data_IF_566881817296
#
_entry.id   IF_566881817296
#
_cell.length_a   1.000
_cell.length_b   1.000
_cell.length_c   1.000
_cell.angle_alpha   90.00
_cell.angle_beta   90.00
_cell.angle_gamma   90.00
#
_symmetry.space_group_name_H-M   'P 1'
#
loop_
_entity.id
_entity.type
_entity.pdbx_description
1 polymer ?
#
# COMPACT_ATOMS: atom_id res chain seq x y z
N UNK A 1 -27.55 8.53 29.08
CA UNK A 1 -28.20 7.73 27.76
C UNK A 1 -27.27 6.63 27.20
N UNK A 2 -27.35 5.54 27.92
CA UNK A 2 -26.76 4.28 27.83
C UNK A 2 -25.93 4.38 26.52
N UNK A 3 -24.48 4.06 25.98
CA UNK A 3 -23.84 4.24 24.94
C UNK A 3 -23.95 2.48 24.43
N UNK A 4 -24.60 2.13 23.02
CA UNK A 4 -25.09 0.52 23.49
C UNK A 4 -23.53 0.05 22.80
N UNK A 5 -23.00 -0.63 23.75
CA UNK A 5 -21.79 -1.47 22.77
C UNK A 5 -22.02 -2.29 21.73
N UNK A 6 -21.73 -2.14 20.53
CA UNK A 6 -21.38 -2.82 19.58
C UNK A 6 -21.02 -4.33 19.94
N UNK A 7 -22.05 -5.34 18.86
CA UNK A 7 -22.01 -6.58 19.46
C UNK A 7 -20.39 -7.44 19.08
N UNK A 8 -19.88 -7.79 20.35
CA UNK A 8 -18.65 -8.56 20.30
C UNK A 8 -18.72 -9.48 19.12
N UNK A 9 -18.57 -9.46 17.70
CA UNK A 9 -18.23 -11.27 16.60
C UNK A 9 -17.12 -11.21 17.36
N UNK A 10 -17.19 -13.16 17.99
CA UNK A 10 -16.44 -14.02 18.59
C UNK A 10 -16.39 -14.30 17.52
N UNK A 11 -14.34 -13.56 17.00
CA UNK A 11 -14.06 -14.31 16.02
C UNK A 11 -13.40 -15.94 16.76
N UNK A 12 -14.40 -16.48 15.69
CA UNK A 12 -14.20 -18.45 15.98
C UNK A 12 -12.42 -18.72 16.03
N UNK A 13 -11.88 -18.78 17.13
CA UNK A 13 -10.52 -18.97 17.59
C UNK A 13 -10.07 -20.48 16.25
N UNK A 14 -9.08 -19.99 15.42
CA UNK A 14 -8.40 -20.76 14.14
C UNK A 14 -7.58 -21.55 15.39
N UNK A 15 -7.94 -22.73 16.00
CA UNK A 15 -7.72 -23.26 16.60
C UNK A 15 -6.10 -23.84 16.02
N UNK A 16 -5.09 -23.31 16.31
CA UNK A 16 -3.33 -23.40 15.90
C UNK A 16 -3.26 -25.49 15.54
N UNK A 17 -4.42 -25.98 14.45
CA UNK A 17 -4.07 -27.14 14.15
C UNK A 17 -2.06 -27.48 14.00
N UNK A 18 -2.35 -28.86 14.50
CA UNK A 18 -0.36 -29.06 14.21
C UNK A 18 0.41 -28.46 13.70
N UNK A 19 1.53 -27.58 13.90
CA UNK A 19 2.27 -26.95 13.99
C UNK A 19 2.28 -27.41 12.17
N UNK A 20 1.77 -26.42 11.41
CA UNK A 20 2.07 -26.47 10.12
C UNK A 20 3.76 -26.31 9.53
N UNK A 21 4.53 -27.47 8.86
CA UNK A 21 5.77 -27.18 8.69
C UNK A 21 6.16 -26.23 7.62
N UNK A 22 6.42 -25.06 7.43
CA UNK A 22 6.46 -23.97 6.95
C UNK A 22 7.04 -24.53 5.63
N UNK A 23 6.49 -23.64 4.60
CA UNK A 23 6.72 -23.44 3.27
C UNK A 23 8.09 -23.79 2.71
N UNK A 24 8.21 -25.01 1.78
CA UNK A 24 10.00 -25.27 1.20
C UNK A 24 10.13 -24.17 0.10
N UNK A 25 10.53 -23.55 -0.17
CA UNK A 25 11.05 -22.35 -1.16
C UNK A 25 11.73 -23.42 -2.40
N UNK A 26 11.76 -23.87 -3.61
CA UNK A 26 13.06 -24.05 -4.87
C UNK A 26 13.12 -23.20 -5.25
N UNK A 27 14.43 -22.84 -5.42
CA UNK A 27 15.20 -21.53 -6.55
C UNK A 27 14.80 -21.81 -7.42
N UNK A 28 14.73 -21.28 -8.35
CA UNK A 28 14.12 -21.20 -9.98
C UNK A 28 14.52 -20.87 -10.86
N UNK A 29 14.58 -19.26 -10.67
CA UNK A 29 16.01 -18.09 -11.36
C UNK A 29 17.08 -17.93 -10.67
N UNK A 30 17.03 -18.23 -9.45
CA UNK A 30 18.02 -17.75 -8.32
C UNK A 30 19.09 -18.80 -7.86
N UNK A 31 20.54 -18.34 -7.41
CA UNK A 31 21.31 -19.70 -6.75
C UNK A 31 21.42 -18.80 -5.15
N UNK A 32 21.88 -19.80 -4.46
CA UNK A 32 22.14 -19.78 -3.08
C UNK A 32 23.35 -18.38 -2.97
N UNK A 33 23.66 -17.73 -2.16
CA UNK A 33 24.87 -17.05 -1.97
C UNK A 33 24.92 -16.10 -3.05
N UNK A 34 24.25 -16.19 -4.44
CA UNK A 34 24.63 -15.28 -5.00
C UNK A 34 23.45 -13.70 -5.22
N UNK A 35 23.34 -12.58 -5.05
CA UNK A 35 22.26 -11.69 -5.30
C UNK A 35 21.88 -11.28 -6.79
N UNK A 36 20.41 -11.96 -6.94
CA UNK A 36 19.84 -11.99 -7.77
C UNK A 36 19.74 -10.55 -8.71
N UNK A 37 20.30 -9.32 -8.37
CA UNK A 37 20.67 -8.56 -9.23
C UNK A 37 21.91 -8.43 -9.51
N UNK A 38 22.78 -8.72 -9.23
CA UNK A 38 24.30 -9.16 -10.22
C UNK A 38 23.62 -10.22 -11.43
N UNK A 39 22.89 -11.08 -12.04
CA UNK A 39 22.42 -11.62 -12.63
C UNK A 39 21.38 -10.81 -14.17
N UNK A 40 21.74 -9.42 -13.90
CA UNK A 40 21.44 -8.27 -14.60
C UNK A 40 22.44 -7.43 -15.31
N UNK A 41 22.82 -6.39 -16.61
CA UNK A 41 23.39 -5.69 -16.70
C UNK A 41 22.56 -4.11 -16.07
N UNK A 42 23.10 -3.24 -15.71
CA UNK A 42 22.59 -1.89 -15.07
C UNK A 42 22.88 -0.62 -15.77
N UNK A 43 22.07 0.28 -16.00
CA UNK A 43 22.69 1.85 -16.84
C UNK A 43 21.93 2.96 -16.17
N UNK A 44 22.77 3.83 -16.09
CA UNK A 44 22.40 5.03 -15.55
C UNK A 44 21.38 6.17 -16.68
N UNK A 45 20.48 6.32 -16.28
CA UNK A 45 19.03 6.84 -17.48
C UNK A 45 18.66 8.27 -16.42
N UNK A 46 18.57 9.22 -17.61
CA UNK A 46 17.65 10.52 -17.15
C UNK A 46 15.98 10.06 -17.65
N UNK A 47 15.24 10.85 -16.19
CA UNK A 47 14.48 10.70 -16.14
C UNK A 47 13.36 12.28 -16.00
N UNK A 48 12.44 12.50 -17.18
CA UNK A 48 12.02 13.93 -17.56
C UNK A 48 10.26 13.62 -17.69
N UNK A 49 10.00 14.35 -16.61
CA UNK A 49 8.23 14.66 -16.84
C UNK A 49 8.23 16.17 -17.56
N UNK A 50 7.42 16.35 -18.76
CA UNK A 50 7.07 17.55 -19.23
C UNK A 50 5.45 17.73 -19.51
N UNK A 51 5.03 18.94 -18.57
CA UNK A 51 4.07 19.38 -19.23
C UNK A 51 3.40 19.73 -20.86
N UNK A 52 2.28 19.72 -21.12
CA UNK A 52 1.97 20.06 -22.60
C UNK A 52 2.71 21.06 -23.28
N UNK A 53 2.89 22.05 -22.73
CA UNK A 53 3.69 23.51 -22.99
C UNK A 53 4.88 23.19 -23.20
N UNK A 54 5.99 21.68 -22.60
CA UNK A 54 7.21 21.74 -22.96
C UNK A 54 7.68 21.84 -21.77
N UNK A 55 7.17 22.52 -20.75
CA UNK A 55 8.01 23.31 -19.44
C UNK A 55 8.18 21.63 -18.23
N UNK A 56 9.23 21.49 -17.85
CA UNK A 56 9.64 19.96 -17.23
C UNK A 56 8.84 20.73 -15.48
N UNK A 57 8.55 19.06 -15.34
CA UNK A 57 7.92 19.29 -13.86
C UNK A 57 8.51 18.72 -13.34
N UNK A 58 9.34 17.77 -13.50
CA UNK A 58 10.35 16.63 -12.93
C UNK A 58 11.53 16.47 -13.68
N UNK A 59 12.50 16.20 -13.01
CA UNK A 59 13.62 15.51 -13.84
C UNK A 59 14.41 15.16 -12.98
N UNK A 60 15.29 13.51 -12.57
CA UNK A 60 15.90 13.22 -12.25
C UNK A 60 17.03 12.65 -13.15
N UNK A 61 18.69 12.91 -12.33
CA UNK A 61 19.22 12.02 -13.36
C UNK A 61 19.93 10.68 -12.56
N UNK A 62 20.34 10.37 -13.28
CA UNK A 62 21.07 8.78 -13.05
C UNK A 62 20.53 8.38 -12.36
N UNK A 63 19.00 7.86 -12.57
CA UNK A 63 18.71 6.52 -11.65
C UNK A 63 19.17 5.32 -12.75
N UNK A 64 19.73 4.57 -11.59
CA UNK A 64 20.15 3.26 -12.09
C UNK A 64 18.65 2.03 -12.15
N UNK A 65 18.90 1.64 -13.67
CA UNK A 65 17.78 0.59 -13.69
C UNK A 65 18.46 -0.05 -14.43
N UNK A 66 17.67 -1.61 -14.94
CA UNK A 66 18.08 -2.81 -16.10
C UNK A 66 18.32 -2.26 -17.17
N UNK A 67 19.41 -2.62 -17.92
CA UNK A 67 19.27 -2.42 -19.36
C UNK A 67 17.99 -2.65 -20.17
N UNK A 68 17.87 -3.73 -20.03
CA UNK A 68 16.73 -4.55 -20.78
C UNK A 68 15.16 -3.58 -20.17
N UNK A 69 14.86 -2.37 -19.36
CA UNK A 69 13.82 -1.92 -19.17
C UNK A 69 13.54 -0.76 -19.93
N UNK A 70 12.13 -0.51 -20.76
CA UNK A 70 11.56 0.49 -21.75
C UNK A 70 12.05 1.96 -20.66
N UNK A 71 12.29 2.99 -21.49
CA UNK A 71 12.55 4.49 -20.94
C UNK A 71 11.20 4.89 -20.27
N UNK A 72 10.01 4.24 -20.97
CA UNK A 72 8.35 4.55 -19.80
C UNK A 72 8.60 3.77 -18.71
N UNK A 73 8.76 2.20 -18.66
CA UNK A 73 9.12 2.03 -17.47
C UNK A 73 10.18 2.77 -16.21
N UNK A 74 11.05 3.48 -16.86
CA UNK A 74 12.01 3.90 -15.94
C UNK A 74 11.63 5.38 -14.99
N UNK A 75 10.87 6.09 -16.55
CA UNK A 75 10.03 6.89 -15.87
C UNK A 75 8.39 7.08 -15.23
N UNK A 76 8.39 5.97 -15.15
CA UNK A 76 7.49 5.33 -14.07
C UNK A 76 7.54 4.84 -12.77
N UNK A 77 8.99 4.48 -12.84
CA UNK A 77 9.36 3.78 -11.51
C UNK A 77 10.07 5.37 -10.92
N UNK A 78 10.42 6.14 -11.28
CA UNK A 78 11.40 7.24 -10.98
C UNK A 78 10.01 8.51 -10.77
N UNK A 79 9.46 8.29 -11.50
CA UNK A 79 7.93 9.79 -11.10
C UNK A 79 7.51 9.48 -10.08
N UNK A 80 6.74 7.84 -9.92
CA UNK A 80 5.74 7.21 -9.14
C UNK A 80 6.36 6.28 -7.80
N UNK A 81 7.47 5.53 -8.25
CA UNK A 81 7.72 4.63 -7.08
C UNK A 81 9.28 4.58 -5.78
N UNK A 82 9.84 5.73 -7.00
CA UNK A 82 11.22 6.25 -5.90
C UNK A 82 10.63 6.81 -5.11
N UNK A 83 10.59 7.17 -3.74
CA UNK A 83 11.15 7.47 -2.13
C UNK A 83 11.76 9.32 -2.86
N UNK A 84 11.39 9.90 -2.53
CA UNK A 84 12.43 11.24 -2.81
C UNK A 84 12.94 11.79 -1.81
N UNK A 85 12.51 11.37 -0.42
CA UNK A 85 13.16 12.28 0.52
C UNK A 85 13.27 11.11 1.71
N UNK A 86 14.19 10.94 2.38
CA UNK A 86 14.46 10.52 3.81
C UNK A 86 15.24 8.98 3.62
N UNK A 87 15.55 8.81 2.61
CA UNK A 87 16.42 7.75 2.09
C UNK A 87 17.80 7.67 2.59
N UNK A 88 18.41 6.60 3.98
CA UNK A 88 19.43 7.00 4.81
C UNK A 88 20.58 6.86 3.43
N UNK A 89 21.63 7.99 3.19
CA UNK A 89 23.18 8.11 2.65
C UNK A 89 22.61 8.87 1.43
N UNK A 90 21.88 8.29 0.59
CA UNK A 90 21.33 9.23 -0.39
C UNK A 90 20.17 10.10 -0.84
N UNK A 91 19.17 10.52 0.82
CA UNK A 91 18.18 11.79 0.49
C UNK A 91 16.83 10.93 -0.51
N UNK A 92 17.06 10.19 -1.37
CA UNK A 92 16.54 9.92 -2.12
C UNK A 92 16.43 8.31 -3.02
N UNK A 93 15.71 7.53 -3.06
CA UNK A 93 15.53 6.37 -4.13
C UNK A 93 16.68 6.30 -5.49
N UNK A 94 17.48 6.19 -5.92
CA UNK A 94 18.33 6.00 -7.05
C UNK A 94 18.12 5.10 -7.71
N UNK A 95 18.23 3.90 -7.62
CA UNK A 95 18.32 2.58 -7.57
C UNK A 95 16.64 1.80 -7.71
N UNK A 96 16.56 0.90 -9.03
CA UNK A 96 15.65 -0.02 -9.24
C UNK A 96 16.01 -0.86 -8.11
N UNK A 97 17.11 -1.44 -7.84
CA UNK A 97 17.60 -2.03 -6.80
C UNK A 97 17.10 -1.84 -5.59
N UNK A 98 17.00 -0.83 -5.22
CA UNK A 98 16.74 -0.30 -3.43
C UNK A 98 15.00 -0.55 -3.63
N UNK A 99 14.11 0.11 -4.62
CA UNK A 99 12.66 -0.60 -4.29
C UNK A 99 12.35 -1.72 -4.12
N UNK A 100 13.04 -2.59 -5.24
CA UNK A 100 12.36 -3.91 -5.20
C UNK A 100 13.08 -4.20 -3.86
N UNK A 101 14.37 -4.19 -3.10
CA UNK A 101 15.25 -4.57 -2.23
C UNK A 101 14.02 -4.31 -0.96
N UNK A 102 13.67 -3.13 -0.84
CA UNK A 102 12.41 -2.64 -0.03
C UNK A 102 11.69 -3.36 0.29
N UNK A 103 10.82 -3.60 -0.70
CA UNK A 103 9.78 -4.40 -0.95
C UNK A 103 9.90 -6.15 -0.46
N UNK A 104 10.85 -6.75 -1.31
CA UNK A 104 10.93 -8.01 -0.92
C UNK A 104 11.67 -8.35 0.09
N UNK A 105 12.31 -7.42 1.33
CA UNK A 105 13.33 -7.56 2.08
C UNK A 105 12.06 -7.62 3.30
N UNK A 106 11.05 -6.57 3.48
CA UNK A 106 10.10 -6.61 4.11
C UNK A 106 8.76 -7.64 4.27
N UNK A 107 8.58 -8.16 2.74
CA UNK A 107 7.89 -9.39 2.90
C UNK A 107 8.19 -10.62 3.48
N UNK A 108 9.98 -10.56 3.33
CA UNK A 108 10.30 -11.72 3.94
C UNK A 108 10.55 -11.75 5.19
N UNK A 109 10.65 -10.47 5.69
CA UNK A 109 10.85 -10.24 7.73
C UNK A 109 9.32 -10.59 8.41
N UNK A 110 8.44 -10.17 7.57
CA UNK A 110 7.19 -10.04 7.94
C UNK A 110 6.48 -11.14 8.05
N UNK A 111 6.71 -12.36 6.86
CA UNK A 111 6.33 -13.66 6.47
C UNK A 111 7.31 -14.30 8.07
N UNK A 112 8.49 -13.70 8.48
CA UNK A 112 9.37 -14.83 9.53
C UNK A 112 8.54 -14.38 10.86
N UNK A 113 8.17 -12.93 11.15
CA UNK A 113 7.46 -12.28 12.18
C UNK A 113 6.31 -13.15 12.35
N UNK A 114 5.46 -13.17 11.64
CA UNK A 114 4.68 -13.90 11.82
C UNK A 114 4.75 -15.47 11.93
N UNK A 115 5.33 -16.20 11.42
CA UNK A 115 5.79 -17.57 12.10
C UNK A 115 5.01 -18.16 11.07
N UNK A 116 5.27 -19.66 10.74
CA UNK A 116 4.30 -20.83 10.11
C UNK A 116 4.63 -20.32 8.72
N UNK A 117 5.53 -19.16 7.76
CA UNK A 117 5.27 -18.93 6.45
C UNK A 117 6.59 -19.57 5.73
N UNK A 118 7.98 -19.98 6.57
CA UNK A 118 8.74 -20.52 6.09
C UNK A 118 9.30 -21.71 7.08
N UNK A 119 9.62 -23.11 6.03
CA UNK A 119 9.97 -23.78 6.51
C UNK A 119 11.37 -24.30 7.28
N UNK A 120 12.30 -23.17 6.72
CA UNK A 120 13.82 -22.70 7.33
C UNK A 120 14.11 -21.51 6.75
N UNK A 121 15.38 -21.25 7.52
CA UNK A 121 15.77 -19.59 7.15
C UNK A 121 16.51 -19.25 5.83
N UNK A 122 16.98 -20.75 4.77
CA UNK A 122 16.84 -21.05 3.73
C UNK A 122 16.23 -20.85 2.89
N UNK A 123 14.95 -21.58 3.17
CA UNK A 123 13.61 -21.25 2.44
C UNK A 123 13.14 -19.53 2.65
N UNK A 124 13.14 -19.03 3.59
CA UNK A 124 12.82 -17.26 3.70
C UNK A 124 13.76 -16.76 3.24
N UNK A 125 15.03 -16.45 2.69
CA UNK A 125 16.42 -15.94 1.71
C UNK A 125 16.06 -16.42 0.21
N UNK A 126 15.65 -17.88 0.27
CA UNK A 126 15.33 -18.20 -1.54
C UNK A 126 13.80 -17.49 -1.77
N UNK A 127 13.00 -17.37 -1.02
CA UNK A 127 12.11 -16.40 -1.34
C UNK A 127 11.98 -15.38 -1.72
N UNK A 128 13.18 -14.13 -0.72
CA UNK A 128 13.32 -12.87 -1.13
C UNK A 128 14.34 -12.95 -1.79
N UNK A 129 14.83 -13.92 -2.61
CA UNK A 129 15.65 -13.92 -3.30
C UNK A 129 14.79 -14.25 -5.14
N UNK A 130 14.20 -15.22 -5.21
CA UNK A 130 13.02 -15.26 -6.09
C UNK A 130 12.54 -14.02 -6.55
N UNK A 131 11.43 -13.23 -5.18
CA UNK A 131 10.98 -12.32 -5.11
C UNK A 131 11.24 -10.96 -5.89
N UNK A 132 12.86 -11.02 -5.55
CA UNK A 132 13.57 -9.58 -6.03
C UNK A 132 13.76 -9.99 -7.45
N UNK A 133 14.26 -11.07 -7.84
CA UNK A 133 14.32 -11.55 -9.48
C UNK A 133 13.53 -11.10 -10.51
N UNK A 134 12.06 -11.66 -9.73
CA UNK A 134 10.56 -11.85 -10.52
C UNK A 134 10.25 -10.20 -10.58
N UNK A 135 10.69 -9.55 -9.29
CA UNK A 135 10.37 -7.58 -9.39
C UNK A 135 11.68 -7.12 -10.54
N UNK A 136 12.31 -7.73 -10.51
CA UNK A 136 13.78 -6.79 -11.55
C UNK A 136 13.70 -7.28 -12.64
N UNK A 137 13.43 -8.13 -13.05
CA UNK A 137 13.08 -9.14 -14.68
C UNK A 137 11.22 -8.55 -15.12
N UNK A 138 10.59 -7.68 -14.42
CA UNK A 138 9.16 -7.60 -14.72
C UNK A 138 8.67 -8.66 -14.93
N UNK A 139 8.44 -9.43 -14.39
CA UNK A 139 8.03 -11.18 -14.43
C UNK A 139 6.67 -11.27 -13.45
N UNK A 140 6.87 -10.45 -12.90
CA UNK A 140 5.53 -10.26 -11.79
C UNK A 140 5.74 -8.67 -11.15
N UNK A 141 4.30 -7.95 -10.88
CA UNK A 141 4.79 -6.68 -10.03
C UNK A 141 3.16 -6.79 -9.02
N UNK A 142 3.37 -6.28 -7.89
CA UNK A 142 2.63 -6.12 -6.86
C UNK A 142 1.87 -4.95 -7.63
N UNK A 143 0.24 -4.64 -6.83
CA UNK A 143 -0.01 -3.30 -7.06
C UNK A 143 0.74 -1.90 -6.58
N UNK A 144 0.33 -1.09 -6.80
CA UNK A 144 0.51 0.51 -6.66
C UNK A 144 1.27 0.64 -4.98
N UNK A 145 0.07 0.07 -4.12
CA UNK A 145 0.31 0.97 -2.86
C UNK A 145 1.34 -0.14 -1.88
N UNK A 146 1.86 -1.27 -3.00
CA UNK A 146 2.89 -2.44 -1.97
C UNK A 146 4.58 -1.30 -2.64
N UNK A 147 4.34 -0.98 -3.47
CA UNK A 147 5.56 -0.21 -4.01
C UNK A 147 5.39 1.33 -3.84
N UNK A 148 4.24 1.43 -3.03
CA UNK A 148 4.59 3.43 -2.45
C UNK A 148 5.27 3.16 -1.35
N UNK A 149 4.62 1.92 -0.41
CA UNK A 149 4.58 2.44 1.02
C UNK A 149 5.17 1.19 1.66
N UNK A 150 5.45 0.16 0.94
CA UNK A 150 6.45 -1.37 1.61
C UNK A 150 7.53 -0.95 1.74
N UNK A 151 8.20 -1.26 3.20
CA UNK A 151 9.41 -1.01 3.45
C UNK A 151 9.69 0.48 3.90
N UNK A 152 9.06 1.48 3.78
CA UNK A 152 9.59 2.62 3.99
C UNK A 152 10.29 3.16 5.23
N UNK A 153 9.13 2.29 6.15
CA UNK A 153 9.81 2.15 7.38
C UNK A 153 10.83 1.53 7.90
N UNK A 154 10.89 -0.19 7.37
CA UNK A 154 11.55 -0.65 8.09
C UNK A 154 12.90 -1.06 7.46
N UNK A 155 13.21 -0.50 6.12
CA UNK A 155 14.30 -0.22 5.85
C UNK A 155 15.08 1.10 5.88
N UNK A 156 13.87 2.02 5.81
CA UNK A 156 14.72 3.11 6.02
C UNK A 156 14.23 4.03 6.87
N UNK A 157 13.26 3.39 7.84
CA UNK A 157 13.46 4.39 9.03
C UNK A 157 12.22 5.19 8.81
N UNK A 158 11.64 5.84 8.02
CA UNK A 158 10.74 6.90 7.21
C UNK A 158 9.54 6.58 7.89
N UNK A 159 9.06 7.10 9.10
CA UNK A 159 7.70 7.12 9.44
C UNK A 159 6.33 8.20 8.66
N UNK A 160 5.31 7.38 9.11
CA UNK A 160 4.25 7.90 8.21
C UNK A 160 3.42 9.24 9.13
N UNK A 161 2.74 9.67 8.91
CA UNK A 161 1.34 10.67 9.54
C UNK A 161 0.28 8.90 10.21
N UNK A 162 0.10 9.27 11.63
CA UNK A 162 -0.91 8.68 12.08
C UNK A 162 -1.86 7.89 11.35
N UNK A 163 -3.16 7.44 11.86
CA UNK A 163 -4.51 7.80 12.18
C UNK A 163 -5.25 6.88 11.30
N UNK A 164 -4.38 5.76 10.15
CA UNK A 164 -4.98 4.53 9.77
C UNK A 164 -5.43 3.38 10.71
N UNK A 165 -6.29 2.46 10.55
CA UNK A 165 -6.31 1.34 11.30
C UNK A 165 -5.01 0.52 10.95
N UNK A 166 -5.14 -1.07 12.13
CA UNK A 166 -4.46 -2.09 11.78
C UNK A 166 -4.76 -2.84 12.88
N UNK A 167 -4.67 -4.64 12.72
CA UNK A 167 -5.19 -5.14 13.49
C UNK A 167 -4.08 -5.36 14.37
N UNK A 168 -3.68 -5.79 15.45
CA UNK A 168 -2.64 -6.13 16.55
C UNK A 168 -3.26 -7.29 16.86
N UNK A 169 -2.22 -8.49 16.55
CA UNK A 169 -2.80 -9.77 16.78
C UNK A 169 -2.58 -10.26 18.14
N UNK A 170 -1.75 -9.22 18.74
CA UNK A 170 -1.20 -9.74 20.83
C UNK A 170 -2.55 -9.38 21.39
N UNK A 171 -3.01 -7.93 21.06
CA UNK A 171 -3.98 -7.25 21.75
C UNK A 171 -5.53 -8.27 21.25
N UNK A 172 -5.54 -8.86 20.11
CA UNK A 172 -7.01 -9.49 19.60
C UNK A 172 -8.18 -7.64 19.18
N UNK A 173 -7.07 -7.15 18.78
CA UNK A 173 -7.88 -5.71 18.52
C UNK A 173 -7.78 -4.87 17.16
N UNK A 174 -8.13 -3.87 17.29
CA UNK A 174 -7.94 -2.85 16.25
C UNK A 174 -7.80 -1.77 16.71
N UNK A 175 -6.17 -0.97 16.26
CA UNK A 175 -5.55 -0.23 16.77
C UNK A 175 -5.35 1.29 15.72
N UNK A 176 -5.34 2.35 15.85
CA UNK A 176 -5.06 3.49 14.94
C UNK A 176 -3.11 3.21 14.85
N UNK A 177 -2.74 3.46 13.78
CA UNK A 177 -1.53 4.18 13.82
C UNK A 177 -0.74 5.29 13.93
N UNK A 178 0.58 5.13 14.83
CA UNK A 178 0.91 6.56 15.16
C UNK A 178 1.75 6.32 13.85
N UNK A 179 2.73 6.30 13.00
CA UNK A 179 3.34 5.60 12.19
C UNK A 179 2.39 5.35 11.09
N UNK A 180 2.06 5.20 9.90
CA UNK A 180 1.29 4.94 8.68
C UNK A 180 1.99 3.71 8.22
N UNK A 181 3.85 4.08 8.25
CA UNK A 181 4.93 3.62 7.53
C UNK A 181 5.12 2.21 8.04
N UNK A 182 5.05 2.19 9.49
CA UNK A 182 5.19 0.83 10.47
C UNK A 182 4.11 -0.01 10.36
N UNK A 183 2.97 0.63 9.89
CA UNK A 183 1.53 -0.78 9.11
C UNK A 183 1.64 0.21 8.18
N UNK A 184 2.45 -0.67 7.01
CA UNK A 184 1.94 0.07 5.73
C UNK A 184 0.44 -0.47 4.99
N UNK A 185 0.09 0.82 4.72
CA UNK A 185 -1.28 0.19 3.11
C UNK A 185 -0.81 -0.26 2.18
N UNK A 186 -0.70 -1.31 1.68
CA UNK A 186 -0.53 -2.35 0.81
C UNK A 186 -1.54 -2.81 0.39
N UNK A 187 -2.70 -2.78 0.37
CA UNK A 187 -3.95 -2.80 -0.73
C UNK A 187 -5.13 -1.93 -1.01
N UNK A 188 -4.88 -2.45 -2.62
CA UNK A 188 -5.44 -0.86 -3.65
C UNK A 188 -6.88 -1.39 -3.38
N UNK A 189 -7.31 -2.38 -2.67
CA UNK A 189 -9.29 -2.43 -3.41
C UNK A 189 -9.71 -2.36 -1.56
N UNK A 190 -10.38 -1.61 -1.63
CA UNK A 190 -11.38 -1.41 -0.24
C UNK A 190 -12.88 -1.26 -0.88
N UNK A 191 -14.04 -2.24 0.12
CA UNK A 191 -15.56 -2.45 -0.05
C UNK A 191 -15.64 -1.86 1.50
N UNK A 192 -16.72 -0.44 1.14
CA UNK A 192 -17.38 -0.19 2.46
C UNK A 192 -18.89 0.04 2.37
N UNK A 193 -19.50 0.31 3.76
CA UNK A 193 -20.93 0.38 3.79
C UNK A 193 -21.05 1.36 4.17
N UNK A 194 -22.08 2.30 4.40
CA UNK A 194 -22.56 3.56 4.47
C UNK A 194 -24.15 3.34 5.31
N UNK A 195 -24.41 3.86 6.48
CA UNK A 195 -25.53 3.62 7.21
C UNK A 195 -26.78 5.17 6.31
N UNK A 196 -28.12 5.07 6.82
CA UNK A 196 -28.97 6.22 6.20
C UNK A 196 -28.61 7.04 7.36
N UNK A 197 -27.69 7.75 7.56
CA UNK A 197 -27.36 8.52 8.76
C UNK A 197 -26.39 9.88 8.35
N UNK A 198 -26.47 10.54 8.47
CA UNK A 198 -25.45 12.24 8.45
C UNK A 198 -23.95 11.86 8.71
N UNK A 199 -24.02 11.23 10.17
CA UNK A 199 -22.62 11.05 10.53
C UNK A 199 -21.88 9.91 9.93
N UNK A 200 -22.62 8.41 9.53
CA UNK A 200 -22.02 7.48 8.83
C UNK A 200 -21.32 8.25 7.29
N UNK A 201 -22.42 8.95 6.72
CA UNK A 201 -21.94 9.47 5.31
C UNK A 201 -20.59 10.14 5.03
N UNK A 202 -20.38 11.33 6.55
CA UNK A 202 -19.05 11.80 6.78
C UNK A 202 -18.15 10.83 7.05
N UNK A 203 -18.20 10.02 8.02
CA UNK A 203 -17.42 9.06 8.41
C UNK A 203 -17.12 8.45 7.59
N UNK A 204 -18.15 8.02 6.28
CA UNK A 204 -17.31 7.43 5.15
C UNK A 204 -16.29 8.32 4.34
N UNK A 205 -16.86 9.61 4.06
CA UNK A 205 -15.48 10.49 3.46
C UNK A 205 -14.31 10.62 4.37
N UNK A 206 -14.30 10.79 5.01
CA UNK A 206 -13.09 10.42 6.46
C UNK A 206 -12.37 9.20 6.02
N UNK A 207 -13.40 7.91 5.96
CA UNK A 207 -12.35 7.08 5.72
C UNK A 207 -11.94 7.02 4.17
N UNK A 208 -12.52 7.14 3.27
CA UNK A 208 -11.75 7.30 1.41
C UNK A 208 -10.80 8.42 1.61
N UNK A 209 -10.60 9.42 2.34
CA UNK A 209 -9.64 10.49 2.41
C UNK A 209 -8.64 9.42 3.32
N UNK A 210 -8.50 8.61 3.96
CA UNK A 210 -7.52 7.94 4.65
C UNK A 210 -7.12 6.69 3.85
N UNK A 211 -7.79 6.40 3.38
CA UNK A 211 -7.74 5.27 1.85
C UNK A 211 -6.90 5.49 0.87
N UNK A 212 -7.10 7.06 0.42
CA UNK A 212 -6.71 7.63 -0.70
C UNK A 212 -5.62 8.24 -0.44
N UNK A 213 -5.13 8.80 0.57
CA UNK A 213 -3.77 8.98 0.89
C UNK A 213 -2.34 8.55 0.64
N UNK A 214 -3.09 6.88 0.98
CA UNK A 214 -1.70 6.22 0.91
C UNK A 214 -2.11 5.40 -0.83
N UNK A 215 -2.71 5.80 -1.45
CA UNK A 215 -2.98 5.29 -2.65
C UNK A 215 -3.84 3.51 -3.31
N UNK A 216 -4.45 3.69 -2.04
CA UNK A 216 -5.54 2.62 -2.25
C UNK A 216 -7.02 3.43 -3.19
N UNK A 217 -7.77 2.29 -3.13
CA UNK A 217 -9.38 2.75 -3.80
C UNK A 217 -10.27 1.96 -2.94
N UNK A 218 -11.34 3.01 -2.99
CA UNK A 218 -12.72 2.18 -2.48
C UNK A 218 -13.66 1.97 -2.78
N UNK A 219 -14.73 1.20 -2.99
CA UNK A 219 -16.23 1.18 -3.41
C UNK A 219 -16.90 1.48 -2.33
N UNK A 220 -18.53 1.45 -2.01
CA UNK A 220 -19.29 2.05 -1.22
C UNK A 220 -20.22 1.49 -1.77
N UNK A 221 -21.02 0.52 -0.62
CA UNK A 221 -23.06 0.30 -1.18
C UNK A 221 -23.83 1.01 -0.14
N UNK A 222 -24.45 1.81 -1.01
CA UNK A 222 -25.50 2.85 -0.63
C UNK A 222 -26.75 2.74 -0.90
N UNK A 223 -27.16 1.35 -0.81
CA UNK A 223 -28.42 0.55 -1.14
C UNK A 223 -29.08 0.87 0.16
N UNK A 224 -28.55 1.57 1.15
CA UNK A 224 -29.09 2.16 2.46
C UNK A 224 -29.77 3.60 2.54
N UNK A 225 -29.37 3.82 1.41
CA UNK A 225 -29.51 5.68 1.46
C UNK A 225 -30.51 6.03 0.82
N UNK A 226 -31.73 6.95 1.66
CA UNK A 226 -32.91 7.01 1.51
C UNK A 226 -32.42 7.84 -0.20
N UNK A 227 -33.63 7.74 -0.61
CA UNK A 227 -34.66 8.97 -1.86
C UNK A 227 -34.02 10.35 -1.45
N UNK A 228 -33.88 10.88 -2.48
CA UNK A 228 -34.90 12.65 -2.59
C UNK A 228 -36.15 12.32 -2.10
N UNK A 229 -36.33 14.00 -1.04
CA UNK A 229 -37.68 14.25 -0.45
C UNK A 229 -38.21 13.03 0.44
N UNK A 230 -37.09 11.88 0.62
CA UNK A 230 -38.01 11.35 1.81
C UNK A 230 -37.45 11.96 3.23
N UNK A 231 -38.52 11.51 4.07
CA UNK A 231 -38.76 12.54 5.50
C UNK A 231 -37.50 12.30 6.10
N UNK A 232 -37.04 13.29 6.75
CA UNK A 232 -35.62 12.99 7.93
C UNK A 232 -37.07 12.98 9.45
N UNK A 233 -36.27 12.55 10.22
CA UNK A 233 -36.69 12.23 11.86
C UNK A 233 -36.59 13.92 12.20
N UNK A 234 -35.09 14.85 12.15
CA UNK A 234 -35.50 15.81 12.44
C UNK A 234 -36.18 16.79 12.23
N UNK A 235 -36.99 16.86 11.11
CA UNK A 235 -38.08 17.43 10.01
C UNK A 235 -37.12 17.84 8.92
N UNK A 236 -38.48 18.45 7.55
CA UNK A 236 -37.67 18.41 6.45
C UNK A 236 -37.81 16.71 5.64
N UNK A 237 -36.48 16.91 4.59
CA UNK A 237 -36.63 16.06 3.78
C UNK A 237 -35.27 15.91 3.40
N UNK A 238 -34.79 14.63 2.85
CA UNK A 238 -33.53 14.08 1.83
C UNK A 238 -32.83 14.76 1.19
N UNK A 239 -31.49 14.72 0.59
CA UNK A 239 -31.35 15.56 -0.33
C UNK A 239 -30.90 14.64 -1.31
N UNK A 240 -30.98 13.52 -1.03
CA UNK A 240 -31.03 12.06 -2.00
C UNK A 240 -29.37 11.44 -1.92
N UNK A 241 -29.22 10.37 -2.57
CA UNK A 241 -27.77 9.82 -2.60
C UNK A 241 -26.80 10.83 -3.56
N UNK A 242 -27.43 11.70 -4.96
CA UNK A 242 -26.48 12.04 -6.06
C UNK A 242 -26.02 13.22 -5.00
N UNK A 243 -26.55 13.96 -4.16
CA UNK A 243 -25.77 14.99 -3.55
C UNK A 243 -24.76 14.37 -3.11
N UNK A 244 -25.09 13.46 -2.17
CA UNK A 244 -24.01 12.82 -1.29
C UNK A 244 -22.65 12.53 -2.06
N UNK A 245 -22.86 12.00 -3.12
CA UNK A 245 -21.87 11.10 -4.30
C UNK A 245 -21.07 12.76 -4.87
N UNK A 246 -22.01 13.72 -5.13
CA UNK A 246 -21.16 14.74 -5.40
C UNK A 246 -20.05 14.95 -4.14
N UNK A 247 -20.47 15.39 -3.35
CA UNK A 247 -19.79 15.37 -1.78
C UNK A 247 -18.54 14.58 -1.43
N UNK A 248 -18.85 13.31 -2.26
CA UNK A 248 -17.23 12.05 -2.26
C UNK A 248 -16.77 12.52 -3.41
N UNK A 249 -16.94 12.79 -4.25
CA UNK A 249 -16.60 12.93 -6.10
C UNK A 249 -15.34 14.56 -5.57
N UNK A 250 -15.96 15.26 -4.90
CA UNK A 250 -15.55 16.83 -4.52
C UNK A 250 -14.37 16.52 -4.07
N UNK A 251 -14.50 15.36 -2.80
CA UNK A 251 -13.09 15.17 -2.01
C UNK A 251 -12.84 14.30 -2.60
N UNK A 252 -12.78 13.08 -3.28
CA UNK A 252 -11.70 12.33 -3.95
C UNK A 252 -11.10 13.10 -4.38
N UNK A 253 -10.99 14.40 -5.82
CA UNK A 253 -10.65 15.22 -6.52
C UNK A 253 -9.86 16.54 -6.33
N UNK A 254 -10.30 16.49 -4.75
CA UNK A 254 -9.24 17.18 -3.68
C UNK A 254 -8.06 16.48 -2.95
N UNK A 255 -8.55 15.27 -3.11
CA UNK A 255 -7.14 14.34 -2.72
C UNK A 255 -5.88 13.81 -3.06
N UNK A 256 -5.07 13.70 -4.09
CA UNK A 256 -3.76 13.51 -4.89
C UNK A 256 -3.01 12.35 -4.14
N UNK A 257 -3.81 10.92 -4.69
CA UNK A 257 -3.36 10.16 -4.20
C UNK A 257 -1.67 9.81 -4.55
N UNK A 258 -0.93 8.97 -3.47
CA UNK A 258 0.33 8.59 -4.02
C UNK A 258 1.62 9.71 -3.82
N UNK A 259 1.09 10.85 -4.31
CA UNK A 259 1.95 12.18 -4.55
C UNK A 259 3.26 11.93 -3.99
N UNK A 260 3.78 11.35 -3.25
CA UNK A 260 5.03 11.43 -2.21
C UNK A 260 5.92 10.38 -2.06
N UNK A 261 5.84 9.63 -2.64
CA UNK A 261 7.15 8.84 -3.42
C UNK A 261 7.67 9.88 -4.31
#
# INVERSE_FOLDING_TARGET
MSVKALPSVRARRISHSAKAKGLSIPRRHTQAGKDPFESLSYELRTSVITNPDGSVVFKMENAEVPKGWSQLATDILVSKYFRKAGVPKTGRETSAKQVVHRIAHTIRHAGEKLGGYFATAEDAQAFEDELKYLLITQRGAFNSPVWFNCGLYHEYGIEGSGGNFFWNSDRDSIETTTSSYEHPQCSACFIQSVDDDLMSLFDLAKNEARLFKYGSGTGTNFSHIRGHQEKLSGGGTSSGLMSFLEVLDRGAGATKSGGTT
#
